data_IF_673209852122
#
_entry.id   IF_673209852122
#
_cell.length_a   1.000
_cell.length_b   1.000
_cell.length_c   1.000
_cell.angle_alpha   90.00
_cell.angle_beta   90.00
_cell.angle_gamma   90.00
#
_symmetry.space_group_name_H-M   'P 1'
#
loop_
_entity.id
_entity.type
_entity.pdbx_description
1 polymer ?
#
# COMPACT_ATOMS: atom_id res chain seq x y z
N UNK A 1 39.09 3.63 -5.62
CA UNK A 1 38.20 4.44 -5.18
C UNK A 1 36.73 3.86 -5.74
N UNK A 2 36.67 3.43 -6.55
CA UNK A 2 35.49 3.50 -8.08
C UNK A 2 34.34 1.83 -7.37
N UNK A 3 34.84 1.44 -6.63
CA UNK A 3 33.84 -0.12 -6.38
C UNK A 3 33.18 0.63 -5.66
N UNK A 4 32.99 0.84 -4.65
CA UNK A 4 32.40 1.63 -3.38
C UNK A 4 31.10 2.27 -4.56
N UNK A 5 31.50 3.24 -4.68
CA UNK A 5 30.19 3.98 -5.50
C UNK A 5 29.55 3.51 -6.71
N UNK A 6 30.24 2.07 -7.42
CA UNK A 6 29.17 1.64 -8.07
C UNK A 6 28.19 0.48 -7.47
N UNK A 7 28.50 0.10 -6.25
CA UNK A 7 27.92 -1.11 -5.53
C UNK A 7 26.80 0.03 -4.36
N UNK A 8 27.39 1.20 -4.12
CA UNK A 8 26.35 2.20 -3.84
C UNK A 8 25.00 2.02 -4.40
N UNK A 9 25.28 2.63 -5.82
CA UNK A 9 24.61 2.97 -6.79
C UNK A 9 23.51 2.10 -7.08
N UNK A 10 23.96 0.94 -7.34
CA UNK A 10 23.36 -0.68 -7.36
C UNK A 10 22.13 -1.00 -6.23
N UNK A 11 22.66 -0.55 -4.99
CA UNK A 11 22.22 -1.21 -4.03
C UNK A 11 20.55 -0.06 -3.34
N UNK A 12 20.79 1.60 -4.20
CA UNK A 12 20.13 2.46 -4.23
C UNK A 12 19.17 2.19 -5.72
N UNK A 13 20.25 2.15 -6.81
CA UNK A 13 18.62 1.37 -7.28
C UNK A 13 17.99 0.12 -7.37
N UNK A 14 18.12 -0.77 -6.43
CA UNK A 14 17.41 -2.30 -5.90
C UNK A 14 15.86 -1.57 -4.81
N UNK A 15 16.76 -0.23 -3.75
CA UNK A 15 15.54 0.24 -3.29
C UNK A 15 14.77 0.75 -3.72
N UNK A 16 15.23 1.68 -4.95
CA UNK A 16 13.94 2.06 -5.52
C UNK A 16 13.00 1.56 -6.75
N UNK A 17 13.47 1.09 -6.94
CA UNK A 17 12.84 -0.68 -7.48
C UNK A 17 12.26 -1.11 -6.78
N UNK A 18 12.19 -1.15 -5.37
CA UNK A 18 11.23 -1.74 -4.33
C UNK A 18 10.70 -1.12 -4.30
N UNK A 19 10.72 0.16 -4.01
CA UNK A 19 10.19 1.53 -3.31
C UNK A 19 8.79 1.40 -4.78
N UNK A 20 9.38 1.41 -6.17
CA UNK A 20 8.06 1.81 -7.25
C UNK A 20 6.98 0.64 -7.06
N UNK A 21 7.70 -0.77 -6.98
CA UNK A 21 6.83 -2.22 -6.83
C UNK A 21 6.07 -1.93 -5.24
N UNK A 22 6.32 -1.67 -4.74
CA UNK A 22 5.36 -1.08 -2.97
C UNK A 22 4.32 -0.44 -3.11
N UNK A 23 4.88 1.26 -4.00
CA UNK A 23 4.11 2.06 -4.65
C UNK A 23 2.67 1.75 -5.08
N UNK A 24 3.27 0.76 -5.78
CA UNK A 24 1.65 -0.04 -6.73
C UNK A 24 0.93 -0.90 -6.28
N UNK A 25 1.00 -1.12 -5.03
CA UNK A 25 0.22 -2.27 -4.32
C UNK A 25 -0.45 -1.42 -3.12
N UNK A 26 -1.47 -1.67 -3.58
CA UNK A 26 -2.98 -1.37 -2.55
C UNK A 26 -3.74 -2.31 -1.78
N UNK A 27 -4.28 -2.29 -0.54
CA UNK A 27 -5.20 -3.42 0.02
C UNK A 27 -4.23 -3.69 1.49
N UNK A 28 -3.29 -2.55 1.87
CA UNK A 28 -2.62 -3.19 2.93
C UNK A 28 -3.24 -2.62 4.55
N UNK A 29 -3.47 -3.49 5.76
CA UNK A 29 -4.34 -3.09 6.66
C UNK A 29 -4.08 -1.49 7.25
N UNK A 30 -2.62 -1.73 7.40
CA UNK A 30 -1.87 -0.13 8.64
C UNK A 30 -1.19 0.56 7.96
N UNK A 31 -1.16 0.58 6.55
CA UNK A 31 -0.80 1.97 5.56
C UNK A 31 -0.99 1.58 4.14
N UNK A 32 -1.20 2.80 3.54
CA UNK A 32 -1.26 3.16 2.18
C UNK A 32 0.17 3.65 1.51
N UNK A 33 0.76 2.80 0.26
CA UNK A 33 1.80 3.79 -0.62
C UNK A 33 1.20 4.63 -1.39
N UNK A 34 2.03 5.48 -1.59
CA UNK A 34 1.39 6.15 -2.97
C UNK A 34 2.36 6.53 -3.78
N UNK A 35 2.92 6.47 -4.89
CA UNK A 35 4.38 7.16 -5.76
C UNK A 35 3.84 7.98 -6.26
N UNK A 36 4.68 9.33 -5.41
CA UNK A 36 4.88 10.47 -5.99
C UNK A 36 6.06 10.64 -6.77
N UNK A 37 7.11 9.79 -7.39
CA UNK A 37 7.44 9.97 -7.98
C UNK A 37 8.68 9.05 -8.29
N UNK A 38 9.78 9.01 -8.80
CA UNK A 38 10.56 7.74 -9.60
C UNK A 38 11.74 7.55 -8.07
N UNK A 39 11.76 8.75 -7.36
CA UNK A 39 12.38 8.16 -5.98
C UNK A 39 12.03 8.75 -4.79
N UNK A 40 10.27 9.05 -5.01
CA UNK A 40 9.67 9.48 -3.52
C UNK A 40 8.21 8.08 -3.73
N UNK A 41 8.11 8.50 -2.27
CA UNK A 41 7.03 7.42 -1.91
C UNK A 41 6.10 8.66 -0.77
N UNK A 42 5.05 8.70 -1.43
CA UNK A 42 4.22 9.02 0.55
C UNK A 42 3.70 7.33 0.91
N UNK A 43 3.48 7.59 2.25
CA UNK A 43 3.07 6.51 2.91
C UNK A 43 2.55 6.87 4.39
N UNK A 44 1.24 6.43 4.17
CA UNK A 44 -0.04 7.02 4.91
C UNK A 44 0.31 5.92 6.05
N UNK A 45 0.08 5.92 7.50
CA UNK A 45 -0.06 4.49 8.35
C UNK A 45 -0.37 4.90 9.25
N UNK A 46 -1.65 3.99 9.82
CA UNK A 46 -2.68 4.54 10.73
C UNK A 46 -1.89 4.85 11.90
N UNK A 47 -2.91 5.43 13.19
CA UNK A 47 -2.39 4.68 14.65
C UNK A 47 -3.73 4.58 15.25
N UNK A 48 -3.16 3.11 15.26
CA UNK A 48 -3.62 2.37 16.86
C UNK A 48 -3.23 2.15 17.91
N UNK A 49 -3.72 3.61 18.64
CA UNK A 49 -3.14 3.11 20.06
C UNK A 49 -4.35 2.42 20.81
N UNK A 50 -3.78 1.47 21.72
CA UNK A 50 -5.00 1.11 22.64
C UNK A 50 -4.60 1.55 23.87
N UNK A 51 -5.19 2.96 23.73
CA UNK A 51 -5.78 3.71 25.04
C UNK A 51 -7.24 2.93 25.74
N UNK A 52 -7.35 1.86 26.41
CA UNK A 52 -8.77 1.50 26.81
C UNK A 52 -9.26 2.56 27.12
N UNK A 53 -10.32 2.64 26.23
CA UNK A 53 -11.53 3.61 26.64
C UNK A 53 -11.68 3.17 28.23
N UNK A 54 -12.36 3.84 29.46
CA UNK A 54 -13.07 3.70 30.62
C UNK A 54 -14.06 3.01 29.74
N UNK A 55 -14.65 1.64 30.46
CA UNK A 55 -15.83 0.50 29.97
C UNK A 55 -16.86 1.85 30.47
N UNK A 56 -17.34 2.34 29.50
CA UNK A 56 -18.74 3.39 29.37
C UNK A 56 -19.45 2.23 28.27
N UNK A 57 -20.45 1.28 28.53
CA UNK A 57 -21.65 0.39 27.47
C UNK A 57 -22.44 1.26 27.22
N UNK A 58 -22.40 1.70 25.53
CA UNK A 58 -22.81 2.29 24.72
C UNK A 58 -23.05 1.12 23.37
N UNK A 59 -24.49 1.19 23.53
CA UNK A 59 -25.16 0.28 22.34
C UNK A 59 -25.00 1.06 21.09
N UNK A 60 -24.70 -0.27 19.94
CA UNK A 60 -25.32 0.00 18.59
C UNK A 60 -24.68 1.56 18.23
N UNK A 61 -23.12 1.58 17.65
CA UNK A 61 -23.15 2.50 16.83
C UNK A 61 -22.21 1.84 15.59
N UNK A 62 -22.73 2.52 14.40
CA UNK A 62 -22.62 2.08 13.09
C UNK A 62 -21.05 2.37 12.54
N UNK A 63 -20.35 2.48 12.82
CA UNK A 63 -18.83 3.25 12.72
C UNK A 63 -18.10 2.79 12.09
N UNK A 64 -19.01 1.71 11.38
CA UNK A 64 -18.18 0.35 10.22
C UNK A 64 -17.94 1.14 8.87
N UNK A 65 -19.16 2.50 8.59
CA UNK A 65 -19.23 2.89 7.47
C UNK A 65 -18.51 4.26 6.82
N UNK A 66 -17.58 5.23 8.06
CA UNK A 66 -16.99 5.71 7.21
C UNK A 66 -15.51 6.02 6.76
N UNK A 67 -14.53 4.69 7.22
CA UNK A 67 -13.45 4.63 6.82
C UNK A 67 -13.40 4.38 5.35
N UNK A 68 -14.67 4.18 4.87
CA UNK A 68 -14.20 3.22 3.67
C UNK A 68 -14.67 4.04 2.27
N UNK A 69 -15.09 5.33 2.86
CA UNK A 69 -14.64 6.36 1.60
C UNK A 69 -13.86 7.00 1.44
N UNK A 70 -13.26 7.32 2.78
CA UNK A 70 -12.31 8.58 2.95
C UNK A 70 -10.74 8.04 1.80
N UNK A 71 -9.94 6.52 1.92
CA UNK A 71 -9.20 6.53 1.54
C UNK A 71 -9.23 6.20 0.13
N UNK A 72 -10.32 6.04 -0.88
CA UNK A 72 -10.85 5.82 -1.82
C UNK A 72 -11.21 7.36 -2.81
N UNK A 73 -11.64 7.82 -1.75
CA UNK A 73 -11.92 9.72 -2.24
C UNK A 73 -10.45 10.71 -2.18
N UNK A 74 -9.44 10.00 -1.19
CA UNK A 74 -7.97 10.85 -1.53
C UNK A 74 -7.59 9.87 -2.58
N UNK A 75 -7.75 8.98 -3.23
CA UNK A 75 -7.04 8.61 -4.15
C UNK A 75 -7.28 9.06 -5.42
N UNK A 76 -8.67 9.27 -6.24
CA UNK A 76 -9.45 10.43 -6.97
C UNK A 76 -9.04 12.10 -6.54
N UNK A 77 -9.29 12.61 -5.57
CA UNK A 77 -9.32 14.20 -5.79
C UNK A 77 -7.52 14.36 -5.39
N UNK A 78 -6.42 13.46 -5.64
CA UNK A 78 -5.15 13.67 -5.34
C UNK A 78 -4.71 14.30 -6.58
N UNK A 79 -5.18 14.65 -7.89
CA UNK A 79 -4.82 15.09 -8.58
C UNK A 79 -5.08 16.73 -8.86
N UNK A 80 -5.60 17.05 -7.53
CA UNK A 80 -5.26 18.69 -7.49
C UNK A 80 -4.68 19.46 -6.01
N UNK A 81 -3.74 20.17 -6.10
CA UNK A 81 -2.64 20.94 -5.01
C UNK A 81 -3.79 21.54 -3.95
N UNK A 82 -5.25 21.21 -3.99
CA UNK A 82 -5.12 22.31 -3.34
C UNK A 82 -6.41 21.98 -1.82
N UNK A 83 -6.57 21.10 -1.76
CA UNK A 83 -7.06 20.33 -0.80
C UNK A 83 -6.46 20.09 0.57
N UNK A 84 -6.83 21.13 1.79
CA UNK A 84 -6.36 20.58 3.23
C UNK A 84 -6.80 19.19 3.58
N UNK A 85 -6.14 18.43 3.94
CA UNK A 85 -6.53 17.00 4.60
C UNK A 85 -7.46 17.19 5.93
N UNK A 86 -8.80 16.43 5.26
CA UNK A 86 -9.31 16.75 6.83
C UNK A 86 -8.43 16.26 7.73
N UNK A 87 -8.35 17.44 9.15
CA UNK A 87 -7.62 17.12 10.27
C UNK A 87 -8.22 16.12 11.05
N UNK A 88 -9.33 15.21 10.90
CA UNK A 88 -9.39 14.19 11.77
C UNK A 88 -9.30 12.84 11.50
N UNK A 89 -8.16 12.62 10.81
CA UNK A 89 -7.72 11.31 10.37
C UNK A 89 -6.40 10.81 11.36
N UNK A 90 -7.30 9.31 12.18
CA UNK A 90 -5.79 8.72 12.81
C UNK A 90 -5.08 7.92 12.35
N UNK A 91 -4.15 9.02 11.14
CA UNK A 91 -2.97 8.39 10.43
C UNK A 91 -1.21 9.73 10.46
N UNK A 92 -0.72 8.67 10.42
CA UNK A 92 1.16 9.81 10.07
C UNK A 92 0.89 9.75 8.80
N UNK A 93 1.27 10.93 8.10
CA UNK A 93 2.23 10.74 6.98
C UNK A 93 3.59 11.04 6.62
N UNK A 94 4.61 9.77 5.93
CA UNK A 94 5.59 10.27 5.93
C UNK A 94 6.12 10.21 4.22
N UNK A 95 7.40 10.81 4.30
CA UNK A 95 7.73 10.81 2.99
C UNK A 95 9.09 10.11 2.79
N UNK A 96 9.01 8.74 2.02
CA UNK A 96 10.21 8.03 1.61
C UNK A 96 10.64 8.50 0.61
N UNK A 97 12.34 8.54 0.73
CA UNK A 97 12.61 8.98 -0.62
C UNK A 97 14.52 8.07 -0.65
N UNK A 98 15.25 7.95 -1.76
CA UNK A 98 16.06 8.00 -1.85
C UNK A 98 16.72 8.45 -3.53
N UNK A 99 17.06 9.81 -3.01
CA UNK A 99 17.91 10.73 -4.45
C UNK A 99 19.31 10.17 -4.45
N UNK A 100 19.43 10.20 -5.62
CA UNK A 100 20.75 9.09 -6.54
C UNK A 100 21.85 10.31 -5.56
N UNK A 101 21.49 11.90 -6.01
CA UNK A 101 22.17 12.85 -5.06
C UNK A 101 22.96 12.69 -3.76
N UNK A 102 21.78 11.96 -2.96
CA UNK A 102 22.33 11.39 -1.30
C UNK A 102 23.05 10.15 -1.10
N UNK A 103 22.71 9.19 -2.01
CA UNK A 103 23.41 7.81 -2.45
C UNK A 103 22.44 6.96 -1.14
N UNK A 104 21.71 7.42 -0.60
CA UNK A 104 21.06 6.50 0.92
C UNK A 104 19.79 7.32 0.86
N UNK A 105 18.89 6.01 1.67
CA UNK A 105 17.62 6.45 1.98
C UNK A 105 17.35 7.60 3.20
N UNK A 106 16.18 7.41 2.87
CA UNK A 106 15.86 9.26 3.90
C UNK A 106 14.02 9.09 4.22
N UNK A 107 13.65 9.28 5.48
CA UNK A 107 12.28 9.44 5.70
C UNK A 107 12.09 10.89 6.49
N UNK A 108 10.47 11.24 5.96
CA UNK A 108 10.39 12.57 6.74
C UNK A 108 8.98 11.83 7.65
N UNK A 109 8.62 13.26 8.66
CA UNK A 109 7.02 12.88 8.90
C UNK A 109 6.69 14.26 8.16
N UNK A 110 5.65 14.17 7.68
CA UNK A 110 4.76 15.15 7.20
C UNK A 110 3.18 15.22 7.47
N UNK A 111 2.81 14.80 8.50
CA UNK A 111 2.31 15.22 9.50
C UNK A 111 2.01 14.48 11.00
N UNK A 112 1.46 14.89 11.82
CA UNK A 112 1.62 14.31 12.95
C UNK A 112 2.52 14.17 13.88
N UNK A 113 3.20 14.99 13.12
CA UNK A 113 5.01 15.42 14.00
C UNK A 113 5.11 14.77 15.84
N UNK A 114 4.03 15.73 16.13
CA UNK A 114 3.59 16.13 17.94
C UNK A 114 3.52 14.40 18.64
N UNK A 115 3.20 13.82 17.84
CA UNK A 115 3.14 11.71 18.41
C UNK A 115 4.32 11.14 18.32
N UNK A 116 5.14 11.20 17.38
CA UNK A 116 6.35 10.85 17.65
C UNK A 116 7.82 11.36 18.09
N UNK A 117 7.54 12.97 17.89
CA UNK A 117 8.93 13.70 18.20
C UNK A 117 8.23 14.54 19.63
N UNK A 118 9.13 14.72 20.34
CA UNK A 118 8.26 15.62 21.71
C UNK A 118 9.19 16.97 20.94
N UNK A 119 8.38 17.89 20.64
CA UNK A 119 8.59 19.11 19.75
C UNK A 119 7.78 20.07 20.73
N UNK A 120 8.02 20.07 22.12
CA UNK A 120 8.14 21.84 22.87
C UNK A 120 8.37 23.13 22.03
N UNK A 121 7.71 23.24 21.46
CA UNK A 121 8.29 24.81 20.23
C UNK A 121 8.29 24.56 19.32
N UNK A 122 7.25 25.79 18.83
CA UNK A 122 7.05 26.82 17.31
C UNK A 122 8.35 26.92 15.96
N UNK A 123 9.07 25.92 15.87
CA UNK A 123 10.24 25.32 15.04
C UNK A 123 10.03 25.04 13.82
N UNK A 124 9.59 25.51 12.89
CA UNK A 124 9.53 25.33 11.15
C UNK A 124 10.60 24.03 10.58
N UNK A 125 12.00 24.53 11.38
CA UNK A 125 12.75 24.09 10.69
C UNK A 125 12.97 22.28 10.86
N UNK A 126 11.94 21.84 12.22
CA UNK A 126 12.82 20.41 12.34
C UNK A 126 11.37 19.19 11.64
N UNK A 127 10.48 19.91 10.95
CA UNK A 127 9.71 19.73 9.42
C UNK A 127 10.67 19.32 8.60
N UNK A 128 11.88 19.70 8.20
CA UNK A 128 12.64 19.19 7.14
C UNK A 128 13.56 18.33 7.84
N UNK A 129 13.54 17.84 8.94
CA UNK A 129 14.75 17.10 9.42
C UNK A 129 14.34 15.54 9.16
N UNK A 130 14.94 14.29 8.16
CA UNK A 130 14.96 13.12 8.07
C UNK A 130 14.62 12.13 9.79
N UNK A 131 14.08 11.51 9.29
CA UNK A 131 13.85 10.69 10.88
C UNK A 131 15.30 9.98 10.61
N UNK A 132 15.98 9.55 11.90
CA UNK A 132 16.51 8.38 12.63
C UNK A 132 15.83 7.08 12.98
N UNK A 133 15.61 6.31 11.69
CA UNK A 133 15.45 5.52 11.71
C UNK A 133 16.73 4.24 11.91
N UNK A 134 16.46 2.76 12.60
CA UNK A 134 17.40 2.42 12.94
C UNK A 134 17.95 1.53 11.22
N UNK A 135 16.59 0.88 10.01
CA UNK A 135 16.38 0.60 8.63
C UNK A 135 17.47 0.85 8.05
N UNK A 136 17.13 2.30 7.91
CA UNK A 136 17.71 3.60 7.56
C UNK A 136 19.17 3.61 7.59
N UNK A 137 19.23 3.41 9.02
CA UNK A 137 20.80 3.84 9.66
C UNK A 137 21.91 2.39 9.36
N UNK A 138 21.10 1.09 9.68
CA UNK A 138 21.43 -0.23 9.05
C UNK A 138 21.60 -0.49 7.41
N UNK A 139 21.28 0.28 6.67
CA UNK A 139 20.91 0.29 5.09
C UNK A 139 22.34 0.13 4.48
N UNK A 140 23.77 0.37 5.02
CA UNK A 140 24.78 0.82 4.28
C UNK A 140 25.08 -0.75 4.85
N UNK A 141 25.40 -1.33 5.86
CA UNK A 141 25.97 -2.21 6.24
C UNK A 141 25.25 -3.95 6.15
N UNK A 142 23.68 -3.63 6.20
CA UNK A 142 23.00 -4.49 6.11
C UNK A 142 22.36 -4.83 5.19
N UNK A 143 21.33 -5.79 4.63
CA UNK A 143 20.74 -6.25 3.16
C UNK A 143 19.64 -5.57 3.68
N UNK A 144 19.27 -4.10 4.00
CA UNK A 144 17.77 -3.62 4.34
C UNK A 144 17.27 -3.26 3.00
N UNK A 145 15.97 -3.69 2.77
CA UNK A 145 15.06 -2.83 2.14
C UNK A 145 13.93 -2.14 2.32
N UNK A 146 13.47 -1.94 1.34
CA UNK A 146 11.97 -0.71 1.58
C UNK A 146 11.24 -1.37 2.91
N UNK A 147 10.74 -2.53 2.30
CA UNK A 147 9.68 -3.06 3.50
C UNK A 147 10.55 -3.02 4.62
N UNK A 148 11.23 -3.55 5.50
CA UNK A 148 12.46 -3.17 6.70
C UNK A 148 12.09 -1.54 7.02
N UNK A 149 12.18 -0.66 6.31
CA UNK A 149 11.75 0.72 6.54
C UNK A 149 9.78 0.49 6.99
N UNK A 150 9.19 0.08 5.86
CA UNK A 150 7.82 0.79 6.29
C UNK A 150 7.58 -0.38 7.40
N UNK A 151 7.83 -1.22 7.86
CA UNK A 151 7.99 -2.49 9.25
C UNK A 151 7.95 -1.66 10.28
N UNK A 152 9.12 -0.84 9.71
CA UNK A 152 9.31 -0.40 11.18
C UNK A 152 8.37 1.39 11.94
N UNK A 153 8.33 1.83 10.50
CA UNK A 153 7.64 3.20 10.61
C UNK A 153 5.74 2.44 10.92
N UNK A 154 5.69 1.44 10.36
CA UNK A 154 3.93 1.02 10.88
C UNK A 154 4.10 0.70 12.81
N UNK A 155 5.21 -0.13 13.33
CA UNK A 155 5.45 -0.52 14.21
C UNK A 155 5.80 0.69 15.07
N UNK A 156 5.71 1.90 14.67
CA UNK A 156 5.78 3.14 15.44
C UNK A 156 4.65 3.39 15.35
N UNK A 157 3.90 3.79 14.13
CA UNK A 157 2.50 3.77 14.37
C UNK A 157 1.22 3.14 15.25
N UNK A 158 1.42 1.65 15.67
CA UNK A 158 0.64 1.37 16.01
C UNK A 158 1.38 0.85 17.57
N UNK A 159 0.44 0.46 18.33
CA UNK A 159 0.20 0.49 19.52
C UNK A 159 -0.51 -0.72 20.23
N UNK A 160 -0.38 -2.10 20.23
CA UNK A 160 0.97 -2.87 20.44
C UNK A 160 0.98 -2.75 19.03
N UNK A 161 2.54 -3.15 18.63
CA UNK A 161 2.98 -2.96 17.14
C UNK A 161 2.55 -4.50 16.84
N UNK A 162 1.97 -4.57 15.48
CA UNK A 162 1.50 -5.68 14.74
C UNK A 162 2.28 -6.67 14.48
N UNK A 163 1.59 -8.32 14.78
CA UNK A 163 2.47 -9.77 14.24
C UNK A 163 2.65 -9.16 13.08
N UNK A 164 1.94 -8.92 11.99
CA UNK A 164 2.54 -8.43 10.68
C UNK A 164 1.92 -7.26 10.57
N UNK A 165 3.07 -6.32 10.15
CA UNK A 165 2.72 -4.94 9.52
C UNK A 165 2.33 -5.20 8.20
N UNK A 166 2.13 -5.79 7.21
CA UNK A 166 1.86 -6.11 6.12
C UNK A 166 0.53 -7.01 5.97
N UNK A 167 -0.06 -7.38 6.60
CA UNK A 167 -1.77 -7.69 6.81
C UNK A 167 -2.29 -7.01 6.00
N UNK A 168 -3.00 -7.57 5.17
CA UNK A 168 -3.64 -7.34 4.16
C UNK A 168 -5.26 -6.59 4.48
N UNK A 169 -6.20 -6.12 4.20
CA UNK A 169 -7.41 -5.71 4.48
C UNK A 169 -8.27 -6.12 3.30
N UNK A 170 -8.46 -7.73 3.91
CA UNK A 170 -9.01 -8.74 2.69
C UNK A 170 -10.80 -7.77 2.86
N UNK A 171 -11.60 -7.56 3.23
CA UNK A 171 -12.84 -6.69 3.15
C UNK A 171 -12.80 -5.49 2.34
N UNK A 172 -11.27 -4.87 2.14
CA UNK A 172 -11.49 -3.67 0.91
C UNK A 172 -10.89 -4.59 -0.41
N UNK A 173 -10.08 -5.43 -0.62
CA UNK A 173 -9.76 -6.41 -1.74
C UNK A 173 -11.06 -7.20 -2.63
N UNK A 174 -11.65 -7.45 -1.67
CA UNK A 174 -12.86 -8.08 -1.55
C UNK A 174 -14.14 -7.18 -2.16
N UNK A 175 -14.45 -6.12 -1.87
CA UNK A 175 -14.96 -5.26 -2.49
C UNK A 175 -14.84 -4.62 -3.39
N UNK A 176 -13.45 -4.70 -4.04
CA UNK A 176 -13.01 -3.85 -5.37
C UNK A 176 -13.98 -4.52 -6.24
N UNK A 177 -14.16 -3.85 -7.66
CA UNK A 177 -14.57 -4.31 -8.64
C UNK A 177 -13.79 -5.55 -9.69
N UNK A 178 -14.72 -6.54 -9.99
CA UNK A 178 -13.85 -8.05 -10.54
C UNK A 178 -12.73 -7.74 -11.06
N UNK A 179 -12.45 -6.65 -12.37
CA UNK A 179 -11.37 -6.60 -12.69
C UNK A 179 -9.92 -5.87 -12.07
N UNK A 180 -9.94 -5.33 -10.92
CA UNK A 180 -9.58 -4.38 -10.26
C UNK A 180 -9.03 -5.55 -9.08
N UNK A 181 -9.78 -6.32 -8.59
CA UNK A 181 -9.67 -7.21 -7.73
C UNK A 181 -8.82 -8.26 -8.04
N UNK A 182 -8.82 -8.89 -9.68
CA UNK A 182 -8.01 -9.82 -10.25
C UNK A 182 -6.88 -8.91 -10.18
N UNK A 183 -6.80 -7.62 -10.49
CA UNK A 183 -5.30 -7.04 -10.76
C UNK A 183 -4.92 -7.03 -9.36
N UNK A 184 -5.67 -6.45 -8.14
CA UNK A 184 -5.15 -6.56 -7.28
C UNK A 184 -4.00 -7.26 -6.54
N UNK A 185 -5.20 -8.63 -6.38
CA UNK A 185 -4.91 -10.09 -5.44
C UNK A 185 -2.99 -10.44 -6.11
N UNK A 186 -3.45 -10.76 -7.88
CA UNK A 186 -2.47 -10.85 -8.61
C UNK A 186 -0.79 -10.32 -8.63
N UNK A 187 -0.68 -8.79 -8.01
CA UNK A 187 0.55 -7.82 -7.80
C UNK A 187 0.29 -8.28 -6.40
N UNK A 188 -0.44 -8.56 -5.73
CA UNK A 188 -0.35 -8.62 -4.07
C UNK A 188 0.33 -10.20 -3.71
N UNK A 189 -0.10 -10.63 -4.56
CA UNK A 189 -0.04 -12.35 -4.39
C UNK A 189 2.16 -12.21 -4.63
N UNK A 190 2.31 -11.38 -6.02
CA UNK A 190 3.58 -11.75 -6.89
C UNK A 190 4.34 -10.93 -5.26
N UNK A 191 4.07 -9.78 -5.04
CA UNK A 191 4.87 -9.30 -4.04
C UNK A 191 5.08 -9.89 -2.76
N UNK A 192 4.23 -10.50 -2.06
CA UNK A 192 4.42 -11.85 -1.04
C UNK A 192 5.21 -12.47 -1.08
N UNK A 193 5.12 -13.11 -2.38
CA UNK A 193 5.98 -14.00 -2.87
C UNK A 193 7.28 -13.83 -2.93
N UNK A 194 7.46 -12.60 -3.19
CA UNK A 194 9.03 -11.77 -3.32
C UNK A 194 9.55 -11.46 -1.87
N UNK A 195 8.18 -11.03 -0.92
CA UNK A 195 8.95 -10.53 0.36
C UNK A 195 8.96 -11.40 1.53
N UNK A 196 8.34 -12.75 1.45
CA UNK A 196 8.13 -13.47 2.68
C UNK A 196 8.51 -15.13 2.19
N UNK A 197 9.60 -15.45 3.07
CA UNK A 197 9.48 -16.75 3.77
C UNK A 197 8.36 -17.13 4.92
N UNK A 198 7.83 -15.69 5.46
CA UNK A 198 7.28 -15.87 6.75
C UNK A 198 5.97 -15.59 7.12
N UNK A 199 5.05 -14.88 5.67
CA UNK A 199 3.30 -14.68 5.95
C UNK A 199 2.88 -15.56 5.33
N UNK A 200 2.84 -17.10 5.33
CA UNK A 200 2.20 -18.23 4.62
C UNK A 200 0.51 -17.84 4.95
N UNK A 201 0.37 -17.52 6.22
CA UNK A 201 -1.15 -17.29 6.61
C UNK A 201 -1.82 -16.09 5.42
N UNK A 202 -1.38 -15.48 4.82
CA UNK A 202 -2.44 -14.42 4.30
C UNK A 202 -2.53 -14.60 2.81
N UNK A 203 -0.97 -15.37 2.32
CA UNK A 203 -0.86 -15.93 0.94
C UNK A 203 -2.39 -16.92 0.65
N UNK A 204 -2.35 -17.86 1.57
CA UNK A 204 -3.70 -18.84 1.22
C UNK A 204 -4.88 -18.14 0.68
N UNK A 205 -5.74 -17.48 1.69
CA UNK A 205 -6.92 -16.32 1.60
C UNK A 205 -6.65 -15.75 0.01
N UNK A 206 -5.97 -15.19 -0.19
CA UNK A 206 -5.40 -14.48 -1.13
C UNK A 206 -5.38 -15.07 -2.83
N UNK A 207 -4.51 -16.36 -2.84
CA UNK A 207 -4.80 -17.26 -3.95
C UNK A 207 -6.01 -17.34 -4.19
N UNK A 208 -6.92 -18.08 -2.95
CA UNK A 208 -8.22 -18.75 -3.68
C UNK A 208 -9.12 -17.55 -4.13
N UNK A 209 -8.85 -16.20 -3.61
CA UNK A 209 -9.87 -14.94 -4.37
C UNK A 209 -9.57 -14.82 -5.68
N UNK A 210 -7.79 -14.81 -5.76
CA UNK A 210 -7.29 -14.60 -7.02
C UNK A 210 -7.34 -15.64 -8.10
N UNK A 211 -7.82 -16.89 -7.80
CA UNK A 211 -8.37 -18.17 -8.77
C UNK A 211 -9.92 -18.04 -9.10
N UNK A 212 -10.70 -17.48 -8.00
CA UNK A 212 -12.12 -17.10 -8.14
C UNK A 212 -12.03 -16.36 -9.04
N UNK A 213 -11.54 -15.12 -8.78
CA UNK A 213 -11.36 -13.65 -9.80
C UNK A 213 -11.29 -14.70 -11.40
N UNK A 214 -10.16 -15.20 -11.50
CA UNK A 214 -9.59 -15.50 -12.55
C UNK A 214 -10.87 -16.30 -13.71
N UNK A 215 -11.74 -17.12 -12.88
CA UNK A 215 -12.43 -18.03 -12.94
C UNK A 215 -13.92 -17.09 -13.57
N UNK A 216 -14.30 -16.06 -12.76
CA UNK A 216 -15.27 -14.99 -12.91
C UNK A 216 -14.97 -14.69 -14.06
N UNK A 217 -14.04 -14.04 -14.30
CA UNK A 217 -13.15 -12.97 -15.51
C UNK A 217 -13.42 -14.28 -16.80
N UNK A 218 -13.32 -15.07 -16.64
CA UNK A 218 -13.27 -16.26 -17.56
C UNK A 218 -14.53 -16.39 -18.29
N UNK A 219 -15.52 -16.80 -17.51
CA UNK A 219 -17.25 -16.79 -17.80
C UNK A 219 -17.68 -15.56 -18.50
N UNK A 220 -17.35 -14.49 -17.93
CA UNK A 220 -17.84 -13.02 -18.69
C UNK A 220 -17.32 -13.16 -20.00
N UNK A 221 -16.17 -13.62 -20.49
CA UNK A 221 -14.92 -13.37 -21.47
C UNK A 221 -16.36 -14.83 -22.59
N UNK A 222 -16.66 -15.38 -21.83
CA UNK A 222 -17.18 -16.61 -22.42
C UNK A 222 -18.83 -16.46 -22.87
N UNK A 223 -19.50 -15.54 -22.29
CA UNK A 223 -20.82 -15.36 -22.29
C UNK A 223 -21.56 -15.51 -24.20
N UNK A 224 -22.24 -15.54 -24.23
CA UNK A 224 -23.34 -15.76 -24.96
C UNK A 224 -23.30 -14.88 -26.27
N UNK A 225 -22.44 -14.58 -26.73
CA UNK A 225 -22.18 -14.01 -28.32
C UNK A 225 -21.64 -15.12 -29.87
N UNK A 226 -21.41 -16.28 -29.37
CA UNK A 226 -21.11 -16.95 -30.30
C UNK A 226 -22.42 -18.33 -30.72
N UNK A 227 -23.23 -17.99 -31.11
CA UNK A 227 -24.40 -18.50 -31.95
C UNK A 227 -23.90 -18.39 -33.58
N UNK A 228 -23.04 -18.78 -34.04
CA UNK A 228 -23.05 -18.55 -35.59
C UNK A 228 -24.76 -19.25 -35.74
N UNK A 229 -25.25 -18.20 -36.27
CA UNK A 229 -26.53 -18.53 -37.33
C UNK A 229 -26.11 -19.60 -38.61
N UNK A 230 -26.54 -20.46 -38.37
CA UNK A 230 -26.51 -21.70 -39.61
C UNK A 230 -27.76 -20.57 -40.83
N UNK A 231 -27.21 -19.66 -41.57
CA UNK A 231 -28.10 -19.44 -42.34
C UNK A 231 -28.38 -20.50 -43.41
N UNK A 232 -29.12 -21.35 -43.09
CA UNK A 232 -30.09 -22.06 -44.08
C UNK A 232 -30.50 -21.47 -45.16
N UNK A 233 -29.64 -21.51 -46.62
CA UNK A 233 -30.21 -21.33 -47.40
C UNK A 233 -31.26 -22.68 -48.24
N UNK A 234 -32.30 -22.49 -47.59
CA UNK A 234 -33.27 -23.49 -48.92
C UNK A 234 -33.99 -22.71 -50.47
N UNK A 235 -33.25 -23.40 -50.94
CA UNK A 235 -34.09 -22.69 -52.15
C UNK A 235 -33.49 -24.53 -53.28
N UNK A 236 -35.10 -24.99 -52.82
CA UNK A 236 -35.67 -26.01 -54.00
C UNK A 236 -37.17 -25.23 -54.58
N UNK A 237 -36.94 -25.52 -55.83
CA UNK A 237 -37.76 -25.35 -56.78
C UNK A 237 -38.52 -23.89 -57.53
N UNK A 238 -38.44 -24.11 -58.70
CA UNK A 238 -39.44 -23.68 -59.56
C UNK A 238 -39.23 -22.93 -61.06
N UNK A 239 -39.85 -24.02 -62.06
CA UNK A 239 -39.25 -23.78 -63.27
C UNK A 239 -38.32 -23.12 -64.30
#
# INVERSE_FOLDING_TARGET
SSVTGSEQRRKLQHFLSDLALLGSLQGFKYFQPWLRGKEELLLTVVNEDLVEPPRVSLTNCSAGKCFRHTLLTLSLNWLSPAVSLPQEMNCTLFLLAGYVRYGRPYAWIRSNHERLVNIGGTDSMVKDTPMKLKSITDWQTRGVRVWDVVSELVCLCTIPSPSNPFALDMRYIRNLPLPDRFLATGALLNFLEIFLLSVVEEVKPLRRLHVQCLLELQRHREGPGSTGSPTVHDSSGGE
#
